data_IF_284015412090
#
_entry.id   IF_284015412090
#
_cell.length_a   1.000
_cell.length_b   1.000
_cell.length_c   1.000
_cell.angle_alpha   90.00
_cell.angle_beta   90.00
_cell.angle_gamma   90.00
#
_symmetry.space_group_name_H-M   'P 1'
#
loop_
_entity.id
_entity.type
_entity.pdbx_description
1 polymer ?
#
# COMPACT_ATOMS: atom_id res chain seq x y z
N UNK A 1 -2.11 1.07 -6.23
CA UNK A 1 -2.24 0.27 -6.39
C UNK A 1 -3.54 -0.06 -5.10
N UNK A 2 -4.68 -0.06 -5.61
CA UNK A 2 -5.60 -0.14 -4.11
C UNK A 2 -5.54 -1.26 -3.17
N UNK A 3 -5.55 -0.67 -2.09
CA UNK A 3 -5.19 -1.68 -0.88
C UNK A 3 -5.56 -2.60 -0.59
N UNK A 4 -7.22 -3.00 -1.27
CA UNK A 4 -8.32 -4.03 -1.33
C UNK A 4 -8.30 -4.72 -2.34
N UNK A 5 -8.38 -3.74 -3.42
CA UNK A 5 -9.08 -4.60 -4.84
C UNK A 5 -7.39 -5.40 -5.74
N UNK A 6 -6.66 -4.57 -5.22
CA UNK A 6 -5.23 -5.07 -5.70
C UNK A 6 -5.05 -4.42 -7.11
N UNK A 7 -6.18 -3.61 -7.39
CA UNK A 7 -6.12 -3.32 -9.52
C UNK A 7 -4.88 -1.55 -9.36
N UNK A 8 -4.33 -2.29 -10.56
CA UNK A 8 -3.24 -1.24 -10.80
C UNK A 8 -4.10 0.11 -11.43
N UNK A 9 -4.19 1.23 -11.41
CA UNK A 9 -4.61 2.18 -12.32
C UNK A 9 -3.92 2.70 -13.08
N UNK A 10 -3.94 3.83 -13.88
CA UNK A 10 -3.89 4.26 -15.11
C UNK A 10 -3.50 5.80 -14.49
N UNK A 11 -2.29 5.96 -13.47
CA UNK A 11 -1.98 7.17 -13.10
C UNK A 11 -1.45 8.00 -13.70
N UNK A 12 -0.60 8.16 -15.09
CA UNK A 12 -0.61 8.79 -16.16
C UNK A 12 -1.71 9.93 -16.43
N UNK A 13 -2.52 8.55 -16.99
CA UNK A 13 -4.07 9.36 -17.35
C UNK A 13 -4.52 9.86 -16.47
N UNK A 14 -4.78 9.55 -15.08
CA UNK A 14 -5.40 11.14 -14.17
C UNK A 14 -4.68 11.88 -14.25
N UNK A 15 -3.48 12.05 -14.22
CA UNK A 15 -2.69 12.79 -13.95
C UNK A 15 -2.93 14.25 -15.18
N UNK A 16 -3.15 13.73 -16.67
CA UNK A 16 -3.33 14.27 -17.37
C UNK A 16 -4.32 14.91 -17.32
N UNK A 17 -6.04 14.38 -16.82
CA UNK A 17 -6.91 14.85 -16.94
C UNK A 17 -7.08 15.72 -15.75
N UNK A 18 -6.34 15.90 -14.38
CA UNK A 18 -6.27 16.71 -13.80
C UNK A 18 -5.34 18.29 -14.25
N UNK A 19 -4.91 17.48 -14.84
CA UNK A 19 -3.64 18.86 -15.67
C UNK A 19 -4.67 19.72 -16.31
N UNK A 20 -5.25 19.13 -17.36
CA UNK A 20 -6.07 20.00 -18.48
C UNK A 20 -6.79 20.39 -17.85
N UNK A 21 -7.63 20.53 -16.12
CA UNK A 21 -8.45 21.40 -15.70
C UNK A 21 -7.65 22.51 -14.79
N UNK A 22 -5.90 22.35 -14.82
CA UNK A 22 -5.06 23.21 -14.12
C UNK A 22 -5.52 22.33 -12.32
N UNK A 23 -5.72 21.73 -12.20
CA UNK A 23 -5.55 20.58 -10.87
C UNK A 23 -4.59 20.29 -10.35
N UNK A 24 -3.73 19.94 -9.42
CA UNK A 24 -2.68 19.77 -8.75
C UNK A 24 -3.43 17.89 -8.22
N UNK A 25 -2.67 16.96 -8.64
CA UNK A 25 -2.96 15.26 -8.04
C UNK A 25 -1.64 15.16 -7.43
N UNK A 26 -2.40 14.29 -6.30
CA UNK A 26 -1.21 13.60 -4.98
C UNK A 26 -1.67 12.05 -5.04
N UNK A 27 -0.64 11.05 -5.38
CA UNK A 27 -1.08 9.69 -5.73
C UNK A 27 -0.24 9.28 -4.54
N UNK A 28 -1.24 8.28 -3.90
CA UNK A 28 -0.99 7.25 -2.83
C UNK A 28 -0.14 6.27 -3.65
N UNK A 29 0.96 6.12 -3.17
CA UNK A 29 1.89 4.79 -3.63
C UNK A 29 2.07 3.58 -2.56
N UNK A 30 2.04 3.84 -1.86
CA UNK A 30 1.44 2.89 -0.29
C UNK A 30 1.95 1.90 -0.65
N UNK A 31 1.11 1.20 -1.88
CA UNK A 31 1.29 -0.57 -2.31
C UNK A 31 1.93 -0.63 -3.68
N UNK A 32 2.33 0.41 -4.30
CA UNK A 32 2.52 0.47 -5.87
C UNK A 32 4.38 0.27 -5.14
N UNK A 33 5.55 1.10 -4.61
CA UNK A 33 6.53 1.01 -4.39
C UNK A 33 7.16 0.13 -3.84
N UNK A 34 6.85 -0.93 -3.00
CA UNK A 34 7.13 -2.09 -3.00
C UNK A 34 7.61 -3.50 -3.80
N UNK A 35 6.58 -3.08 -5.23
CA UNK A 35 6.20 -4.55 -6.25
C UNK A 35 6.41 -3.29 -7.57
N UNK A 36 6.17 -2.49 -7.52
CA UNK A 36 5.66 -1.73 -8.93
C UNK A 36 7.43 -0.85 -9.63
N UNK A 37 7.94 -0.35 -10.93
CA UNK A 37 8.69 0.22 -10.93
C UNK A 37 8.17 1.64 -10.97
N UNK A 38 8.57 3.03 -10.19
CA UNK A 38 7.49 4.03 -9.74
C UNK A 38 8.81 4.90 -10.66
N UNK A 39 8.42 5.63 -11.51
CA UNK A 39 8.93 6.73 -11.96
C UNK A 39 8.41 8.33 -12.11
N UNK A 40 8.33 9.04 -10.81
CA UNK A 40 7.25 10.34 -10.51
C UNK A 40 7.58 10.81 -11.82
N UNK A 41 8.25 11.66 -12.24
CA UNK A 41 8.49 12.17 -13.62
C UNK A 41 7.84 11.40 -14.77
N UNK A 42 7.78 10.71 -15.06
CA UNK A 42 6.86 9.71 -16.28
C UNK A 42 5.48 9.74 -15.87
N UNK A 43 5.20 9.32 -14.78
CA UNK A 43 3.87 9.51 -14.23
C UNK A 43 2.93 11.28 -14.28
N UNK A 44 4.22 12.02 -14.25
CA UNK A 44 3.54 13.47 -14.30
C UNK A 44 3.28 14.14 -13.13
N UNK A 45 3.54 13.23 -12.01
CA UNK A 45 2.12 13.79 -10.85
C UNK A 45 2.88 15.02 -10.01
N UNK A 46 1.90 15.69 -9.05
CA UNK A 46 2.43 16.52 -8.27
C UNK A 46 3.11 16.14 -7.27
N UNK A 47 2.27 15.40 -6.69
CA UNK A 47 2.87 15.04 -4.76
C UNK A 47 2.51 13.13 -5.00
N UNK A 48 4.00 12.66 -4.72
CA UNK A 48 3.69 11.29 -4.57
C UNK A 48 4.06 10.80 -3.17
N UNK A 49 3.29 9.72 -2.71
CA UNK A 49 3.68 9.35 -1.08
C UNK A 49 3.84 8.10 -0.96
N UNK A 50 4.60 7.76 0.00
CA UNK A 50 4.63 6.36 0.34
C UNK A 50 5.14 6.15 2.01
N UNK A 51 5.20 4.84 2.52
CA UNK A 51 5.33 4.21 4.09
C UNK A 51 6.47 3.63 4.19
N UNK A 52 7.30 3.59 5.04
CA UNK A 52 8.28 2.60 4.69
C UNK A 52 8.14 1.42 5.11
N UNK A 53 7.11 1.36 6.13
CA UNK A 53 7.04 -0.25 6.45
C UNK A 53 6.05 -1.36 5.66
N UNK A 54 5.73 -0.80 4.31
CA UNK A 54 5.49 -1.43 3.56
C UNK A 54 6.08 -1.78 2.30
N UNK A 55 7.68 -0.86 2.62
CA UNK A 55 8.33 -1.38 1.77
C UNK A 55 9.80 -2.03 2.60
N UNK A 56 9.28 -3.30 3.32
CA UNK A 56 10.38 -3.96 4.23
C UNK A 56 10.98 -2.81 5.32
N UNK A 57 10.59 -1.72 5.42
CA UNK A 57 11.48 -1.01 6.18
C UNK A 57 11.18 -0.98 7.61
N UNK A 58 11.18 0.45 8.21
CA UNK A 58 10.89 0.23 9.67
C UNK A 58 9.50 0.87 10.11
N UNK A 59 9.31 0.83 10.81
CA UNK A 59 7.96 1.38 11.37
C UNK A 59 8.12 3.13 11.68
N UNK A 60 7.42 4.24 11.43
CA UNK A 60 7.21 5.49 11.90
C UNK A 60 8.12 6.20 11.00
N UNK A 61 8.47 5.95 9.64
CA UNK A 61 9.23 6.76 8.76
C UNK A 61 8.32 6.59 7.58
N UNK A 62 8.19 7.52 6.57
CA UNK A 62 7.13 7.46 5.13
C UNK A 62 8.02 8.40 4.29
N UNK A 63 7.48 8.84 2.81
CA UNK A 63 8.20 9.90 2.20
C UNK A 63 7.04 10.72 1.88
N UNK A 64 7.04 11.75 1.30
CA UNK A 64 6.49 12.59 0.45
C UNK A 64 7.91 13.19 -0.41
N UNK A 65 7.12 13.06 -2.10
CA UNK A 65 8.08 13.28 -2.68
C UNK A 65 6.75 14.59 -3.65
N UNK A 66 7.46 15.70 -3.81
CA UNK A 66 6.46 16.80 -4.44
C UNK A 66 7.17 17.63 -5.60
N UNK A 67 6.76 18.33 -6.61
CA UNK A 67 7.41 19.19 -7.54
C UNK A 67 7.76 20.00 -6.96
N UNK A 68 9.36 20.53 -7.26
CA UNK A 68 9.86 21.75 -6.11
C UNK A 68 9.23 22.92 -6.48
N UNK A 69 8.48 23.71 -7.42
CA UNK A 69 8.17 24.76 -7.30
C UNK A 69 6.67 25.03 -6.82
N UNK A 70 6.02 23.59 -6.42
CA UNK A 70 5.20 23.25 -5.16
C UNK A 70 5.58 23.56 -3.84
N UNK A 71 6.56 22.84 -3.71
CA UNK A 71 7.02 22.71 -2.47
C UNK A 71 7.62 23.91 -1.93
N UNK A 72 8.05 24.67 -2.94
CA UNK A 72 8.91 26.03 -2.68
C UNK A 72 7.67 27.15 -2.51
N UNK A 73 6.31 27.04 -2.92
CA UNK A 73 5.28 27.67 -2.78
C UNK A 73 4.54 27.54 -1.47
N UNK A 74 4.36 26.00 -0.89
CA UNK A 74 3.79 25.59 0.18
C UNK A 74 4.77 26.42 1.53
N UNK A 75 3.47 26.91 2.74
CA UNK A 75 3.94 27.09 3.74
C UNK A 75 4.56 26.24 4.94
N UNK A 76 5.34 26.66 5.39
CA UNK A 76 5.87 25.06 6.86
C UNK A 76 4.46 24.15 7.53
N UNK A 77 4.17 23.12 7.75
CA UNK A 77 3.41 21.96 8.02
C UNK A 77 3.52 21.89 9.63
N UNK A 78 4.99 21.45 9.97
CA UNK A 78 4.83 21.46 11.32
C UNK A 78 6.22 22.55 11.66
N UNK A 79 6.15 23.28 12.65
CA UNK A 79 7.37 24.39 12.98
C UNK A 79 7.79 23.89 14.40
N UNK A 80 9.24 24.03 14.27
CA UNK A 80 9.93 24.07 15.83
C UNK A 80 11.74 24.45 14.72
N UNK A 81 12.58 23.57 15.39
CA UNK A 81 14.07 23.61 15.34
C UNK A 81 14.01 22.65 13.87
N UNK A 82 15.25 22.98 12.99
CA UNK A 82 15.66 22.43 11.72
C UNK A 82 15.07 22.53 10.52
N UNK A 83 13.73 23.29 10.93
CA UNK A 83 12.79 24.20 9.98
C UNK A 83 12.97 25.49 9.42
N UNK A 84 13.69 26.22 10.45
CA UNK A 84 13.60 27.44 10.49
C UNK A 84 15.34 28.17 9.54
N UNK A 85 15.32 29.32 9.32
CA UNK A 85 16.03 29.92 8.33
C UNK A 85 16.65 30.69 9.71
N UNK A 86 15.52 31.89 10.01
CA UNK A 86 16.12 32.66 11.59
C UNK A 86 14.53 32.66 12.22
N UNK A 87 15.03 32.85 13.63
CA UNK A 87 13.82 33.46 14.74
C UNK A 87 14.28 34.27 15.34
N UNK A 88 13.43 35.34 15.59
CA UNK A 88 12.94 36.53 16.59
C UNK A 88 11.47 36.34 17.13
N UNK A 89 10.95 37.14 17.93
CA UNK A 89 10.27 37.22 18.92
C UNK A 89 9.08 37.86 18.17
N UNK A 90 9.31 38.71 16.92
CA UNK A 90 8.20 39.61 16.17
C UNK A 90 8.54 39.01 14.41
N UNK A 91 9.34 38.15 14.32
CA UNK A 91 9.15 37.38 13.17
C UNK A 91 10.13 36.02 13.05
N UNK A 92 9.72 35.25 12.39
CA UNK A 92 10.23 33.91 11.96
C UNK A 92 10.15 33.72 10.30
N UNK A 93 11.80 33.20 9.54
CA UNK A 93 11.93 32.76 8.51
C UNK A 93 12.24 31.67 8.41
N UNK A 94 11.62 30.50 7.52
CA UNK A 94 11.87 29.45 7.14
C UNK A 94 12.83 28.77 6.24
N UNK A 95 13.81 27.69 6.57
CA UNK A 95 14.57 27.00 5.04
C UNK A 95 13.27 26.81 4.50
N UNK A 96 14.49 26.60 2.84
CA UNK A 96 13.71 26.36 1.70
C UNK A 96 13.30 24.66 1.67
N UNK A 97 12.56 24.35 0.42
CA UNK A 97 12.15 22.88 1.17
C UNK A 97 13.31 21.82 0.56
N UNK A 98 13.66 20.34 0.91
CA UNK A 98 12.56 19.69 2.07
C UNK A 98 12.75 20.13 3.21
N UNK A 99 13.60 20.85 3.80
CA UNK A 99 14.40 21.19 5.47
C UNK A 99 12.92 21.82 5.72
N UNK A 100 12.21 22.61 5.41
CA UNK A 100 10.95 23.57 5.84
C UNK A 100 9.76 22.29 6.34
N UNK A 101 9.82 21.27 5.31
CA UNK A 101 9.02 20.57 6.61
C UNK A 101 9.65 19.18 7.44
N UNK A 102 10.75 19.37 7.30
CA UNK A 102 11.34 17.94 8.42
C UNK A 102 11.61 19.00 9.95
N UNK A 103 10.51 19.72 10.91
CA UNK A 103 10.54 19.60 12.03
C UNK A 103 11.43 19.27 13.25
N UNK A 104 12.30 19.65 13.86
CA UNK A 104 13.06 18.92 14.68
C UNK A 104 13.53 17.87 14.45
N UNK A 105 14.23 16.98 14.94
CA UNK A 105 15.18 15.74 15.27
C UNK A 105 14.29 15.03 14.15
N UNK A 106 14.52 14.27 13.25
CA UNK A 106 13.95 13.58 12.21
C UNK A 106 14.54 11.93 12.85
N UNK A 107 13.58 11.09 12.47
CA UNK A 107 13.72 10.17 12.93
C UNK A 107 14.88 8.88 12.44
N UNK A 108 15.98 9.44 12.73
CA UNK A 108 17.63 9.18 12.43
C UNK A 108 17.73 7.78 11.72
N UNK A 109 17.42 6.78 12.66
CA UNK A 109 17.66 5.49 12.61
C UNK A 109 16.29 5.09 11.65
N UNK A 110 15.68 5.43 11.59
CA UNK A 110 14.02 5.28 10.48
C UNK A 110 14.90 5.47 8.95
N UNK A 111 15.65 6.60 8.82
CA UNK A 111 15.85 7.07 7.47
C UNK A 111 17.25 5.78 6.88
N UNK A 112 18.06 5.69 8.23
CA UNK A 112 18.96 4.51 7.54
C UNK A 112 18.24 3.41 7.29
N UNK A 113 17.16 2.77 7.90
CA UNK A 113 16.46 1.68 7.90
C UNK A 113 15.96 1.36 6.62
N UNK A 114 15.05 2.79 6.68
CA UNK A 114 14.21 2.73 5.42
C UNK A 114 15.68 2.68 3.87
N UNK A 115 16.49 3.75 3.80
CA UNK A 115 18.04 3.49 3.03
C UNK A 115 18.09 1.86 2.79
N UNK A 116 18.20 0.92 3.85
CA UNK A 116 18.60 -0.04 3.42
C UNK A 116 17.91 -1.36 2.77
N UNK A 117 16.39 -0.91 3.36
CA UNK A 117 15.37 -1.54 2.59
C UNK A 117 14.65 -1.40 0.94
N UNK A 118 15.09 0.08 0.62
CA UNK A 118 15.07 0.20 -0.63
C UNK A 118 16.64 -0.27 -1.35
N UNK A 119 17.67 -0.57 -1.01
CA UNK A 119 19.10 -1.51 -1.41
C UNK A 119 18.43 -2.85 -1.72
N UNK A 120 17.37 -3.55 -0.18
CA UNK A 120 17.42 -4.68 -0.47
C UNK A 120 16.10 -5.16 -1.89
N UNK A 121 14.84 -4.06 -2.05
CA UNK A 121 14.38 -4.00 -2.86
C UNK A 121 14.95 -4.36 -4.29
N UNK A 122 15.81 -2.85 -4.32
CA UNK A 122 16.50 -2.53 -5.85
C UNK A 122 17.24 -3.93 -5.92
N UNK A 123 18.14 -4.48 -4.74
CA UNK A 123 19.00 -5.81 -5.08
C UNK A 123 18.36 -7.56 -5.80
N UNK A 124 16.93 -6.98 -5.66
CA UNK A 124 15.99 -8.24 -6.04
C UNK A 124 15.66 -7.68 -7.49
N UNK A 125 15.33 -6.54 -7.79
CA UNK A 125 14.48 -6.26 -8.87
C UNK A 125 13.22 -5.99 -8.72
N UNK A 126 12.65 -5.03 -9.11
CA UNK A 126 11.38 -4.73 -8.87
C UNK A 126 10.53 -5.69 -9.85
N UNK A 127 10.96 -5.57 -11.45
CA UNK A 127 10.72 -6.38 -12.34
C UNK A 127 10.24 -8.30 -11.91
N UNK A 128 11.39 -8.63 -11.02
CA UNK A 128 10.94 -9.91 -10.38
C UNK A 128 10.15 -10.13 -9.30
N UNK A 129 9.94 -9.01 -8.23
CA UNK A 129 9.18 -9.36 -7.44
C UNK A 129 7.64 -9.03 -8.07
N UNK A 130 7.44 -8.13 -9.13
CA UNK A 130 6.01 -7.95 -9.81
C UNK A 130 5.59 -9.36 -10.36
N UNK A 131 6.78 -9.81 -11.00
CA UNK A 131 5.99 -10.87 -11.53
C UNK A 131 6.32 -12.48 -10.18
N UNK A 132 6.87 -12.45 -9.62
CA UNK A 132 6.93 -13.54 -8.52
C UNK A 132 5.35 -13.31 -7.38
N UNK A 133 5.00 -11.73 -7.14
CA UNK A 133 3.77 -11.61 -6.64
C UNK A 133 2.65 -11.89 -7.44
N UNK A 134 2.60 -11.41 -9.11
CA UNK A 134 1.91 -11.56 -9.75
C UNK A 134 1.28 -13.05 -10.40
N UNK A 135 2.12 -13.82 -9.90
CA UNK A 135 2.33 -15.49 -9.86
C UNK A 135 1.70 -16.19 -8.69
N UNK A 136 1.97 -15.91 -7.89
CA UNK A 136 1.18 -16.13 -6.63
C UNK A 136 -0.25 -15.11 -6.31
N UNK A 137 -0.57 -14.22 -6.88
CA UNK A 137 -2.16 -13.73 -6.79
C UNK A 137 -2.78 -14.83 -7.91
N UNK A 138 -1.81 -14.88 -9.28
CA UNK A 138 -2.69 -15.66 -10.09
C UNK A 138 -3.16 -17.04 -9.25
N UNK A 139 -2.10 -17.75 -8.74
CA UNK A 139 -1.98 -19.13 -8.35
C UNK A 139 -3.28 -18.99 -7.09
N UNK A 140 -3.12 -18.43 -5.95
CA UNK A 140 -4.52 -17.97 -5.01
C UNK A 140 -5.39 -17.61 -5.74
N UNK A 141 -5.67 -16.87 -6.57
CA UNK A 141 -6.99 -17.03 -7.65
C UNK A 141 -7.48 -18.13 -8.20
N UNK A 142 -6.58 -18.74 -9.00
CA UNK A 142 -7.21 -19.85 -9.37
C UNK A 142 -7.77 -21.17 -8.26
N UNK A 143 -6.59 -21.47 -7.37
CA UNK A 143 -7.00 -22.41 -6.31
C UNK A 143 -8.56 -21.77 -5.42
N UNK A 144 -8.53 -20.38 -5.21
CA UNK A 144 -9.77 -20.21 -4.97
C UNK A 144 -10.85 -20.00 -5.66
N UNK A 145 -10.83 -19.69 -6.48
CA UNK A 145 -11.71 -19.81 -7.77
C UNK A 145 -12.64 -21.12 -8.01
N UNK A 146 -12.19 -22.68 -7.26
CA UNK A 146 -12.45 -23.43 -7.46
C UNK A 146 -13.80 -23.71 -6.14
N UNK A 147 -13.72 -23.39 -5.31
CA UNK A 147 -14.24 -23.37 -3.90
C UNK A 147 -15.70 -22.04 -4.38
N UNK A 148 -16.77 -22.51 -4.54
CA UNK A 148 -17.81 -22.30 -5.00
C UNK A 148 -18.50 -21.14 -4.06
N UNK A 149 -18.32 -21.84 -2.40
CA UNK A 149 -18.54 -20.56 -1.48
C UNK A 149 -17.58 -19.56 -1.55
N UNK A 150 -16.64 -19.37 -2.30
CA UNK A 150 -15.66 -18.10 -2.11
C UNK A 150 -16.57 -17.21 -3.39
N UNK A 151 -16.30 -16.21 -3.01
CA UNK A 151 -16.21 -15.02 -4.07
C UNK A 151 -15.06 -14.12 -4.03
N UNK A 152 -14.24 -14.04 -5.31
CA UNK A 152 -13.13 -13.09 -5.51
C UNK A 152 -13.50 -11.81 -5.54
N UNK A 153 -12.78 -10.83 -5.06
CA UNK A 153 -12.57 -9.32 -5.39
C UNK A 153 -11.39 -8.79 -6.18
N UNK A 154 -11.77 -7.42 -6.77
CA UNK A 154 -11.01 -6.92 -7.88
C UNK A 154 -10.40 -7.49 -8.99
N UNK A 155 -9.60 -6.91 -10.09
CA UNK A 155 -9.63 -7.84 -11.16
C UNK A 155 -8.38 -8.77 -11.60
N UNK A 156 -8.11 -9.92 -12.40
CA UNK A 156 -7.70 -10.69 -12.03
C UNK A 156 -6.49 -10.47 -12.44
N UNK A 157 -5.27 -9.66 -12.71
CA UNK A 157 -4.64 -8.86 -12.71
C UNK A 157 -4.34 -8.18 -11.10
N UNK A 158 -4.81 -8.49 -10.15
CA UNK A 158 -4.21 -7.81 -9.20
C UNK A 158 -2.82 -7.86 -8.64
N UNK A 159 -2.30 -6.87 -8.19
CA UNK A 159 -0.82 -6.33 -7.65
C UNK A 159 -0.61 -7.34 -6.28
N UNK A 160 -0.56 -8.24 -5.93
CA UNK A 160 0.50 -9.12 -4.78
C UNK A 160 -1.14 -9.16 -3.71
N UNK A 161 -2.24 -8.68 -3.90
CA UNK A 161 -3.46 -8.64 -3.36
C UNK A 161 -4.85 -9.65 -3.78
N UNK A 162 -5.27 -10.17 -2.46
CA UNK A 162 -6.27 -11.27 -3.02
C UNK A 162 -7.89 -10.65 -1.92
N UNK A 163 -8.60 -9.87 -2.02
CA UNK A 163 -9.72 -9.91 -1.23
C UNK A 163 -10.81 -10.65 -1.73
N UNK A 164 -11.58 -11.37 -0.39
CA UNK A 164 -12.93 -12.24 -1.11
C UNK A 164 -13.52 -12.12 0.42
N UNK A 165 -14.49 -13.22 0.21
CA UNK A 165 -16.01 -13.30 0.92
C UNK A 165 -16.21 -14.95 0.72
N UNK A 166 -16.69 -15.35 2.13
CA UNK A 166 -16.54 -16.55 1.90
C UNK A 166 -18.71 -17.05 2.18
N UNK A 167 -19.20 -17.02 1.64
CA UNK A 167 -20.62 -17.08 1.65
C UNK A 167 -21.25 -17.81 2.76
N UNK A 168 -22.19 -16.91 3.28
CA UNK A 168 -22.29 -17.55 4.91
C UNK A 168 -21.56 -17.34 6.17
N UNK A 169 -20.45 -16.81 5.84
CA UNK A 169 -19.38 -16.80 7.11
C UNK A 169 -19.11 -15.06 7.19
N UNK A 170 -18.95 -14.76 8.60
CA UNK A 170 -18.31 -13.73 8.78
C UNK A 170 -16.80 -13.08 8.26
N UNK A 171 -16.53 -12.50 7.97
CA UNK A 171 -14.83 -12.10 7.60
C UNK A 171 -14.01 -12.36 8.58
N UNK A 172 -14.28 -11.95 9.67
CA UNK A 172 -13.84 -12.47 11.39
C UNK A 172 -13.50 -13.99 12.08
N UNK A 173 -14.78 -14.37 11.54
CA UNK A 173 -14.42 -15.46 11.60
C UNK A 173 -13.68 -16.49 10.77
N UNK A 174 -13.89 -16.68 9.28
CA UNK A 174 -12.59 -16.74 8.42
C UNK A 174 -11.09 -16.48 8.91
N UNK A 175 -10.86 -15.14 9.58
CA UNK A 175 -9.60 -14.63 10.09
C UNK A 175 -8.95 -15.61 11.06
N UNK A 176 -9.88 -15.58 12.49
CA UNK A 176 -10.09 -16.64 12.84
C UNK A 176 -9.57 -17.99 12.93
N UNK A 177 -10.18 -18.47 12.34
CA UNK A 177 -10.11 -19.64 11.53
C UNK A 177 -8.47 -19.80 10.82
N UNK A 178 -8.36 -19.24 10.19
CA UNK A 178 -6.93 -19.23 9.75
C UNK A 178 -6.11 -19.06 10.58
N UNK A 179 -5.91 -18.33 12.02
CA UNK A 179 -5.12 -17.69 12.25
C UNK A 179 -4.34 -19.25 13.51
N UNK A 180 -5.83 -19.86 13.75
CA UNK A 180 -5.49 -20.94 14.46
C UNK A 180 -5.01 -22.00 13.88
N UNK A 181 -4.84 -22.12 12.32
CA UNK A 181 -4.12 -22.56 11.39
C UNK A 181 -2.37 -21.94 11.10
N UNK A 182 -2.15 -20.79 11.97
CA UNK A 182 -1.06 -19.99 11.45
C UNK A 182 -1.24 -19.40 10.11
N UNK A 183 -1.95 -18.92 9.66
CA UNK A 183 -2.35 -18.36 8.68
C UNK A 183 -3.21 -16.82 8.89
N UNK A 184 -1.98 -16.28 8.66
CA UNK A 184 -2.34 -14.85 8.80
C UNK A 184 -3.06 -13.84 7.86
N UNK A 185 -3.85 -13.83 7.64
CA UNK A 185 -4.76 -12.62 6.40
C UNK A 185 -5.66 -11.60 7.87
N UNK A 186 -6.10 -10.45 6.94
CA UNK A 186 -6.48 -9.59 7.60
C UNK A 186 -8.48 -9.34 7.27
N UNK A 187 -9.26 -9.19 8.37
CA UNK A 187 -10.51 -8.81 7.84
C UNK A 187 -10.65 -8.06 8.24
N UNK A 188 -12.51 -6.74 7.59
CA UNK A 188 -12.26 -5.81 7.95
C UNK A 188 -12.68 -4.59 6.91
N UNK A 189 -12.61 -3.91 7.34
CA UNK A 189 -13.01 -2.55 6.04
C UNK A 189 -11.26 -2.69 5.62
N UNK A 190 -10.39 -2.64 5.50
CA UNK A 190 -9.22 -2.14 5.41
C UNK A 190 -8.82 -0.50 5.18
N UNK A 191 -9.35 -0.14 6.00
CA UNK A 191 -9.21 1.44 6.11
C UNK A 191 -9.73 2.10 4.58
N UNK A 192 -10.59 1.09 3.78
CA UNK A 192 -11.69 1.52 2.70
C UNK A 192 -13.05 1.18 3.23
N UNK A 193 -13.38 1.42 4.16
CA UNK A 193 -15.12 1.35 4.24
C UNK A 193 -15.99 2.34 3.43
N UNK A 194 -15.83 3.30 2.65
CA UNK A 194 -16.74 3.73 1.22
C UNK A 194 -16.69 2.96 0.30
N UNK A 195 -15.70 2.23 -0.19
CA UNK A 195 -15.17 0.79 -0.73
C UNK A 195 -16.55 -0.27 -0.66
N UNK A 196 -16.03 -0.52 0.70
CA UNK A 196 -17.26 -2.04 1.41
C UNK A 196 -18.71 -1.24 0.89
N UNK A 197 -18.95 -0.01 1.80
CA UNK A 197 -20.45 0.54 1.00
C UNK A 197 -20.67 0.17 -0.29
N UNK A 198 -19.61 0.85 -1.32
CA UNK A 198 -20.10 0.69 -2.86
C UNK A 198 -19.89 -0.73 -3.22
N UNK A 199 -19.20 -2.06 -2.33
CA UNK A 199 -19.65 -3.08 -2.67
C UNK A 199 -20.72 -3.27 -1.99
N UNK A 200 -21.57 -3.33 -0.85
CA UNK A 200 -22.39 -3.35 -0.79
C UNK A 200 -22.03 -4.91 0.44
N UNK A 201 -20.68 -4.80 0.86
CA UNK A 201 -20.30 -5.66 1.66
C UNK A 201 -19.88 -5.18 3.29
N UNK A 202 -19.62 -5.62 4.54
CA UNK A 202 -19.73 -5.39 5.37
C UNK A 202 -18.06 -5.29 6.07
N UNK A 203 -17.79 -6.32 5.36
CA UNK A 203 -16.29 -6.66 5.57
C UNK A 203 -16.10 -7.06 4.53
N UNK A 204 -14.77 -7.64 4.36
CA UNK A 204 -13.84 -8.82 3.16
C UNK A 204 -12.35 -9.45 4.32
N UNK A 205 -12.17 -10.41 4.47
CA UNK A 205 -10.84 -11.25 4.19
C UNK A 205 -10.01 -10.71 3.05
N UNK A 206 -9.03 -10.75 3.56
CA UNK A 206 -7.58 -10.26 2.62
C UNK A 206 -6.50 -10.75 3.06
N UNK A 207 -6.05 -11.97 1.72
CA UNK A 207 -4.34 -12.02 1.89
C UNK A 207 -3.29 -11.27 1.10
N UNK A 208 -2.57 -10.65 1.78
CA UNK A 208 -1.59 -9.87 0.75
C UNK A 208 -0.36 -10.68 1.27
N UNK A 209 0.57 -10.60 -0.38
CA UNK A 209 1.60 -11.44 -0.76
C UNK A 209 2.63 -10.11 -1.05
N UNK A 210 4.16 -10.45 -0.08
CA UNK A 210 5.33 -10.21 -0.66
C UNK A 210 6.21 -10.88 -0.83
N UNK A 211 7.70 -10.60 -1.17
CA UNK A 211 8.08 -11.17 -1.93
C UNK A 211 9.12 -12.75 -1.24
N UNK A 212 9.06 -12.77 0.22
CA UNK A 212 9.39 -13.92 0.99
C UNK A 212 7.93 -14.87 0.77
N UNK A 213 6.77 -14.49 0.33
CA UNK A 213 5.84 -15.68 -0.17
C UNK A 213 6.33 -16.99 -1.08
N UNK A 214 5.32 -17.84 -0.68
CA UNK A 214 5.47 -19.04 -1.64
C UNK A 214 3.85 -20.19 -2.30
N UNK A 215 4.11 -20.88 -2.80
CA UNK A 215 3.09 -21.79 -2.86
C UNK A 215 2.58 -22.36 -1.97
N UNK A 216 3.96 -22.93 -0.73
CA UNK A 216 2.95 -23.10 0.60
C UNK A 216 2.21 -22.62 0.98
N UNK A 217 2.02 -21.02 1.10
CA UNK A 217 1.56 -20.39 1.94
C UNK A 217 0.03 -20.73 1.53
N UNK A 218 0.08 -20.54 -0.07
CA UNK A 218 -1.35 -20.60 -0.93
C UNK A 218 -1.68 -21.95 -0.77
N UNK A 219 -1.26 -22.96 -0.21
CA UNK A 219 -1.49 -23.99 -0.05
C UNK A 219 -2.13 -24.21 1.49
N UNK A 220 -1.39 -23.46 2.23
CA UNK A 220 -1.85 -23.47 3.59
C UNK A 220 -3.22 -22.78 4.24
N UNK A 221 -3.23 -21.18 3.31
CA UNK A 221 -4.40 -20.81 2.50
C UNK A 221 -5.96 -21.72 2.58
N UNK A 222 -5.70 -22.08 1.18
CA UNK A 222 -6.69 -23.28 0.42
C UNK A 222 -7.32 -23.93 1.57
N UNK A 223 -6.32 -24.61 2.58
CA UNK A 223 -6.75 -25.33 3.41
C UNK A 223 -7.10 -24.97 4.36
N UNK A 224 -7.11 -23.64 4.94
CA UNK A 224 -8.15 -22.95 6.12
C UNK A 224 -9.47 -22.47 5.55
N UNK A 225 -9.35 -22.22 4.25
CA UNK A 225 -11.21 -21.95 3.82
C UNK A 225 -11.82 -23.36 3.88
N UNK A 226 -11.08 -24.15 3.28
CA UNK A 226 -11.73 -25.66 3.52
C UNK A 226 -12.06 -25.68 4.97
N UNK A 227 -11.72 -25.97 5.56
CA UNK A 227 -11.98 -25.84 6.74
C UNK A 227 -12.79 -24.89 7.25
N UNK A 228 -12.51 -23.43 7.06
CA UNK A 228 -13.83 -22.77 7.21
C UNK A 228 -15.24 -23.07 6.98
N UNK A 229 -15.09 -23.57 5.57
CA UNK A 229 -16.06 -24.30 4.82
C UNK A 229 -17.00 -25.09 5.50
N UNK A 230 -16.46 -26.46 6.12
CA UNK A 230 -16.81 -27.54 6.61
C UNK A 230 -17.03 -26.81 8.05
N UNK A 231 -17.10 -26.19 8.51
CA UNK A 231 -17.43 -25.89 10.11
C UNK A 231 -19.03 -25.06 9.96
N UNK A 232 -19.20 -24.09 8.93
CA UNK A 232 -20.15 -22.86 8.62
C UNK A 232 -21.10 -23.79 7.76
N UNK A 233 -20.54 -24.67 7.10
CA UNK A 233 -21.92 -25.29 6.01
C UNK A 233 -22.02 -27.03 5.97
#
# INVERSE_FOLDING_TARGET
VSNVMGSILDVKRATELAHRVGANILIDGCQAVPRLPVNVADLGCDFYVFSGHKLYGPTGIGVLWGRHDLLDAMPPWQGGGAMIDRVTFEKTTYAPAPGRFEAGTPHIIGVTGLHAAIDYVDAIGLDRIHAHESALVKQARDALSGLNSVRLLGPDDSAGIVSFVVEGVHPHDVATILDEGNVAIRAGHHCAQPLMDSLGLPATARASFGVYNSASDIAALVKGIERVTRIFG
#
